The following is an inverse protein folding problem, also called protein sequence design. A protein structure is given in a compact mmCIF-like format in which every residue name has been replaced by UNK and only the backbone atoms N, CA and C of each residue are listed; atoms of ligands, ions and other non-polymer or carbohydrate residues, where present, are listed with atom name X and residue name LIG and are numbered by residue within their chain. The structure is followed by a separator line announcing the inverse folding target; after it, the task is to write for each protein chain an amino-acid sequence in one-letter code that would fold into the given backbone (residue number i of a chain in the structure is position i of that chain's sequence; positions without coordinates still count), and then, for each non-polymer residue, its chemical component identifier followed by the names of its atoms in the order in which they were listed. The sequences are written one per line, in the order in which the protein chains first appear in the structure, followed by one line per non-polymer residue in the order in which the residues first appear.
data_IF_086637408400
#
_entry.id   IF_086637408400
#
_cell.length_a   1.000
_cell.length_b   1.000
_cell.length_c   1.000
_cell.angle_alpha   90.00
_cell.angle_beta   90.00
_cell.angle_gamma   90.00
#
_symmetry.space_group_name_H-M   'P 1'
#
loop_
_entity.id
_entity.type
_entity.pdbx_description
1 polymer ?
#
# COMPACT_ATOMS: atom_id res chain seq x y z
N UNK A 1 -85.80 -30.22 -11.08
CA UNK A 1 -86.21 -29.42 -9.87
C UNK A 1 -84.69 -28.90 -9.10
N UNK A 2 -85.38 -27.26 -9.11
CA UNK A 2 -84.42 -26.00 -9.38
C UNK A 2 -84.03 -26.08 -7.76
N UNK A 3 -82.49 -26.12 -7.41
CA UNK A 3 -82.54 -25.73 -5.59
C UNK A 3 -82.06 -24.23 -6.10
N UNK A 4 -83.07 -23.54 -5.66
CA UNK A 4 -81.68 -21.82 -5.19
C UNK A 4 -81.14 -21.86 -3.83
N UNK A 5 -80.12 -21.53 -3.57
CA UNK A 5 -79.30 -21.35 -2.34
C UNK A 5 -79.69 -19.48 -2.55
N UNK A 6 -80.46 -19.80 -1.35
CA UNK A 6 -80.56 -18.20 -0.40
C UNK A 6 -79.32 -18.31 0.32
N UNK A 7 -78.76 -16.81 -0.21
CA UNK A 7 -77.29 -16.56 0.17
C UNK A 7 -78.10 -15.53 1.14
N UNK A 8 -77.63 -15.49 2.57
CA UNK A 8 -77.55 -14.59 3.84
C UNK A 8 -76.89 -13.26 3.67
N UNK A 9 -77.70 -11.91 3.85
CA UNK A 9 -77.01 -11.09 3.73
C UNK A 9 -76.00 -10.54 5.29
N UNK A 10 -75.19 -11.68 5.47
CA UNK A 10 -74.28 -10.94 6.50
C UNK A 10 -73.19 -11.88 6.02
N UNK A 11 -73.33 -12.49 4.52
CA UNK A 11 -71.77 -13.06 4.01
C UNK A 11 -71.08 -11.92 3.28
N UNK A 12 -72.08 -10.77 2.95
CA UNK A 12 -71.36 -9.39 2.32
C UNK A 12 -70.60 -8.51 2.85
N UNK A 13 -70.36 -8.46 4.34
CA UNK A 13 -69.62 -7.50 4.66
C UNK A 13 -68.63 -8.22 5.62
N UNK A 14 -68.01 -9.02 5.15
CA UNK A 14 -66.81 -9.52 5.42
C UNK A 14 -65.42 -9.82 4.34
N UNK A 15 -66.01 -9.46 2.83
CA UNK A 15 -65.22 -9.07 1.71
C UNK A 15 -64.54 -8.09 1.39
N UNK A 16 -64.51 -6.96 2.15
CA UNK A 16 -64.59 -5.05 1.83
C UNK A 16 -62.91 -5.28 2.45
N UNK A 17 -62.23 -5.67 3.55
CA UNK A 17 -60.95 -5.57 3.95
C UNK A 17 -59.86 -6.21 3.76
N UNK A 18 -59.61 -6.14 2.66
CA UNK A 18 -58.09 -6.51 2.39
C UNK A 18 -57.66 -5.86 0.85
N UNK A 19 -57.94 -4.92 0.43
CA UNK A 19 -57.44 -4.04 -0.65
C UNK A 19 -56.81 -2.94 0.14
N UNK A 20 -55.48 -2.70 0.95
CA UNK A 20 -54.74 -1.59 1.02
C UNK A 20 -53.06 -1.70 1.86
N UNK A 21 -52.57 -3.16 2.00
CA UNK A 21 -51.44 -2.83 2.15
C UNK A 21 -50.52 -2.82 1.55
N UNK A 22 -50.38 -2.00 0.38
CA UNK A 22 -49.39 -2.03 -0.39
C UNK A 22 -48.18 -1.43 -0.06
N UNK A 23 -47.34 -2.38 0.67
CA UNK A 23 -45.78 -2.72 1.41
C UNK A 23 -45.21 -1.29 0.51
N UNK A 24 -45.63 0.08 1.73
CA UNK A 24 -44.08 0.50 0.76
C UNK A 24 -42.90 -0.47 1.26
N UNK A 25 -42.11 -1.58 0.87
CA UNK A 25 -40.59 -1.62 0.99
C UNK A 25 -39.91 -0.06 0.29
N UNK A 26 -39.50 0.03 1.64
CA UNK A 26 -38.26 1.22 1.43
C UNK A 26 -37.55 0.41 -0.14
N UNK A 27 -37.64 1.70 -1.12
CA UNK A 27 -36.69 1.40 -2.19
C UNK A 27 -35.63 1.22 -1.69
N UNK A 28 -34.50 0.59 -0.99
CA UNK A 28 -33.34 0.53 -1.16
C UNK A 28 -32.40 0.97 -2.19
N UNK A 29 -32.35 2.49 -2.28
CA UNK A 29 -31.47 2.90 -3.32
C UNK A 29 -30.19 2.73 -3.20
N UNK A 30 -29.75 1.70 -3.92
CA UNK A 30 -28.44 1.23 -4.21
C UNK A 30 -27.44 2.30 -4.13
N UNK A 31 -26.70 2.62 -2.38
CA UNK A 31 -25.64 4.05 -2.55
C UNK A 31 -25.04 4.12 -3.76
N UNK A 32 -24.96 5.03 -4.79
CA UNK A 32 -24.32 5.01 -6.33
C UNK A 32 -22.96 4.56 -5.59
N UNK A 33 -22.19 3.48 -6.09
CA UNK A 33 -20.94 2.84 -6.18
C UNK A 33 -20.39 4.25 -5.81
N UNK A 34 -19.17 4.96 -5.03
CA UNK A 34 -18.07 5.76 -5.63
C UNK A 34 -17.48 5.24 -6.61
N UNK A 35 -17.57 6.41 -7.31
CA UNK A 35 -16.49 5.89 -8.48
C UNK A 35 -14.85 6.48 -8.29
N UNK A 36 -14.18 5.29 -8.35
CA UNK A 36 -12.66 5.53 -8.42
C UNK A 36 -11.89 5.87 -9.57
N UNK A 37 -10.76 6.05 -9.37
CA UNK A 37 -9.65 5.87 -10.75
C UNK A 37 -8.53 5.54 -10.37
N UNK A 38 -7.75 5.18 -10.63
CA UNK A 38 -6.00 4.86 -10.40
C UNK A 38 -5.21 5.24 -11.68
N UNK A 39 -4.57 5.92 -11.71
CA UNK A 39 -3.48 6.39 -12.71
C UNK A 39 -1.91 5.94 -11.90
N UNK A 40 -1.45 4.91 -12.68
CA UNK A 40 -0.19 4.02 -12.78
C UNK A 40 0.84 4.56 -13.24
N UNK A 41 2.23 5.12 -13.24
CA UNK A 41 2.60 5.72 -13.96
C UNK A 41 3.79 4.50 -14.58
N UNK A 42 3.60 3.39 -14.08
CA UNK A 42 4.24 1.96 -14.97
C UNK A 42 3.32 1.16 -14.31
N UNK A 43 3.72 0.07 -15.47
CA UNK A 43 2.93 -1.12 -15.29
C UNK A 43 2.52 -1.54 -13.43
N UNK A 44 1.00 -1.80 -13.90
CA UNK A 44 0.39 -2.67 -11.96
C UNK A 44 0.96 -3.79 -11.70
N UNK A 45 2.07 -4.56 -12.31
CA UNK A 45 3.11 -5.56 -11.78
C UNK A 45 4.11 -4.79 -11.23
N UNK A 46 4.52 -4.07 -11.20
CA UNK A 46 5.46 -3.34 -10.78
C UNK A 46 4.60 -2.86 -8.68
N UNK A 47 6.02 -3.73 -8.23
CA UNK A 47 5.45 -3.62 -6.68
C UNK A 47 4.77 -2.82 -6.27
N UNK A 48 5.31 -1.60 -6.48
CA UNK A 48 4.56 -0.09 -5.42
C UNK A 48 2.94 -0.02 -6.60
N UNK A 49 2.90 -0.49 -7.54
CA UNK A 49 1.80 -0.24 -8.42
C UNK A 49 0.79 -0.73 -7.45
N UNK A 50 1.43 -2.36 -7.97
CA UNK A 50 0.33 -3.62 -7.60
C UNK A 50 0.05 -3.46 -6.10
N UNK A 51 0.49 -2.65 -5.06
CA UNK A 51 -0.09 -2.51 -3.81
C UNK A 51 -1.39 -1.76 -4.54
N UNK A 52 -1.31 0.21 -5.32
CA UNK A 52 -1.89 0.47 -5.04
C UNK A 52 -3.38 -0.52 -5.78
N UNK A 53 -3.50 -1.20 -7.16
CA UNK A 53 -3.80 -1.94 -7.62
C UNK A 53 -5.05 -2.76 -7.19
N UNK A 54 -3.55 -3.57 -6.45
CA UNK A 54 -4.36 -4.68 -5.42
C UNK A 54 -5.49 -3.54 -4.34
N UNK A 55 -5.52 -2.64 -3.71
CA UNK A 55 -6.46 -2.10 -2.62
C UNK A 55 -7.48 -1.87 -3.33
N UNK A 56 -7.34 -1.03 -4.75
CA UNK A 56 -8.41 -0.68 -5.37
C UNK A 56 -9.39 -1.81 -6.07
N UNK A 57 -9.02 -3.13 -6.37
CA UNK A 57 -9.50 -4.21 -6.93
C UNK A 57 -10.23 -4.78 -5.78
N UNK A 58 -9.69 -5.19 -4.54
CA UNK A 58 -10.25 -5.40 -3.43
C UNK A 58 -11.63 -4.69 -2.96
N UNK A 59 -11.19 -3.45 -3.26
CA UNK A 59 -12.35 -2.64 -2.73
C UNK A 59 -13.37 -2.52 -3.31
N UNK A 60 -13.47 -2.83 -4.93
CA UNK A 60 -14.23 -2.87 -6.22
C UNK A 60 -15.12 -4.12 -6.00
N UNK A 61 -14.47 -5.37 -5.68
CA UNK A 61 -14.58 -6.54 -5.56
C UNK A 61 -15.92 -6.81 -4.37
N UNK A 62 -15.49 -6.21 -3.26
CA UNK A 62 -16.20 -5.71 -1.91
C UNK A 62 -17.24 -5.29 -2.42
N UNK A 63 -17.81 -4.50 -3.55
CA UNK A 63 -18.63 -3.39 -3.55
C UNK A 63 -18.40 -2.29 -2.95
N UNK A 64 -17.64 -1.64 -2.36
CA UNK A 64 -17.09 -0.38 -1.50
C UNK A 64 -17.32 0.75 -2.87
N UNK A 65 -16.79 0.75 -4.02
CA UNK A 65 -16.18 1.55 -5.22
C UNK A 65 -16.56 0.73 -6.26
N UNK A 66 -16.47 1.56 -7.45
CA UNK A 66 -16.41 1.26 -8.61
C UNK A 66 -15.12 1.93 -9.32
N UNK A 67 -14.32 0.97 -9.40
CA UNK A 67 -12.60 1.31 -10.07
C UNK A 67 -12.42 1.14 -11.47
N UNK A 68 -12.04 2.00 -12.13
CA UNK A 68 -11.38 1.85 -13.30
C UNK A 68 -9.69 2.62 -13.65
N UNK A 69 -9.25 2.01 -14.57
CA UNK A 69 -7.41 2.55 -14.54
C UNK A 69 -7.11 2.89 -15.56
N UNK A 70 -6.04 3.27 -15.40
CA UNK A 70 -5.03 3.63 -16.72
C UNK A 70 -3.44 3.42 -16.29
N UNK A 71 -2.89 2.24 -16.96
CA UNK A 71 -1.51 2.23 -16.64
C UNK A 71 -0.33 2.71 -17.70
N UNK A 72 1.03 2.78 -17.29
CA UNK A 72 2.18 3.41 -18.08
C UNK A 72 1.77 4.74 -18.66
N UNK A 73 1.24 5.56 -17.78
CA UNK A 73 0.93 6.94 -17.98
C UNK A 73 1.93 7.47 -17.52
N UNK A 74 2.66 8.58 -17.97
CA UNK A 74 3.62 8.79 -17.45
C UNK A 74 4.06 10.65 -17.67
N UNK A 75 5.00 11.52 -17.59
CA UNK A 75 5.07 12.74 -17.86
C UNK A 75 3.93 13.61 -18.22
N UNK A 76 3.75 13.89 -19.47
CA UNK A 76 2.76 15.02 -19.47
C UNK A 76 1.51 14.27 -19.96
N UNK A 77 1.31 13.09 -19.97
CA UNK A 77 0.47 12.23 -20.22
C UNK A 77 -0.46 12.15 -18.99
N UNK A 78 0.29 12.25 -18.04
CA UNK A 78 -0.41 12.11 -16.09
C UNK A 78 -1.10 13.10 -16.13
N UNK A 79 -1.00 14.67 -15.91
CA UNK A 79 -1.91 15.78 -15.88
C UNK A 79 -3.14 15.57 -16.75
N UNK A 80 -2.83 14.75 -18.21
CA UNK A 80 -4.43 14.57 -18.63
C UNK A 80 -5.50 13.65 -18.33
N UNK A 81 -4.37 12.55 -18.26
CA UNK A 81 -5.51 11.33 -17.38
C UNK A 81 -6.39 11.75 -16.20
N UNK A 82 -5.56 12.72 -15.49
CA UNK A 82 -5.80 13.37 -14.24
C UNK A 82 -7.54 13.78 -14.58
N UNK A 83 -7.43 14.49 -15.55
CA UNK A 83 -8.61 15.68 -16.00
C UNK A 83 -9.88 14.39 -16.90
N UNK A 84 -8.89 13.78 -17.52
CA UNK A 84 -10.04 13.21 -18.51
C UNK A 84 -10.76 12.43 -17.19
N UNK A 85 -10.04 11.44 -16.11
CA UNK A 85 -10.97 10.31 -14.98
C UNK A 85 -11.82 12.05 -13.88
N UNK A 86 -11.49 13.48 -13.84
CA UNK A 86 -12.30 14.37 -13.33
C UNK A 86 -13.80 14.56 -13.90
N UNK A 87 -13.87 14.59 -15.59
CA UNK A 87 -14.53 15.10 -16.74
C UNK A 87 -15.68 13.37 -16.84
N UNK A 88 -14.88 12.60 -16.31
CA UNK A 88 -15.54 11.13 -16.05
C UNK A 88 -16.55 10.83 -14.97
N UNK A 89 -16.31 11.92 -14.15
CA UNK A 89 -17.02 11.98 -13.05
C UNK A 89 -16.23 10.81 -11.91
N UNK A 90 -14.78 10.67 -11.70
CA UNK A 90 -14.32 10.19 -10.60
C UNK A 90 -14.57 11.07 -9.79
N UNK A 91 -15.10 10.33 -8.35
CA UNK A 91 -14.97 11.32 -6.81
C UNK A 91 -13.63 11.31 -6.30
N UNK A 92 -12.79 10.42 -6.43
CA UNK A 92 -11.21 9.88 -6.21
C UNK A 92 -10.55 9.62 -7.39
N UNK A 93 -9.43 10.31 -7.39
CA UNK A 93 -8.52 9.70 -8.68
C UNK A 93 -7.13 9.54 -7.69
N UNK A 94 -6.66 7.88 -7.50
CA UNK A 94 -5.57 7.47 -6.64
C UNK A 94 -4.56 7.31 -7.94
N UNK A 95 -2.93 7.76 -7.11
CA UNK A 95 -2.11 7.64 -8.08
C UNK A 95 -0.63 8.03 -7.28
N UNK A 96 0.34 8.85 -8.35
CA UNK A 96 1.33 9.47 -7.50
C UNK A 96 1.64 10.99 -8.93
N UNK A 97 2.30 11.43 -7.93
CA UNK A 97 2.61 13.21 -8.04
C UNK A 97 3.80 13.35 -8.08
N UNK A 98 5.50 12.35 -7.84
CA UNK A 98 6.41 12.56 -7.24
C UNK A 98 6.90 13.47 -8.65
N UNK A 99 6.74 12.68 -9.94
CA UNK A 99 7.71 13.44 -10.95
C UNK A 99 6.56 14.90 -11.99
N UNK A 100 5.47 14.71 -11.33
CA UNK A 100 4.07 15.81 -12.02
C UNK A 100 3.84 16.69 -10.97
N UNK A 101 4.49 16.78 -9.85
CA UNK A 101 3.87 17.35 -8.84
C UNK A 101 3.62 18.83 -8.76
N UNK A 102 3.65 19.81 -10.06
CA UNK A 102 3.33 21.36 -10.13
C UNK A 102 1.90 20.74 -10.79
N UNK A 103 2.57 19.86 -11.66
CA UNK A 103 0.99 20.25 -12.84
C UNK A 103 -0.40 19.22 -11.99
N UNK A 104 -0.25 18.21 -11.09
CA UNK A 104 -1.28 17.60 -10.68
C UNK A 104 -1.83 18.47 -9.53
N UNK A 105 -1.06 19.47 -8.86
CA UNK A 105 -1.42 20.48 -8.15
C UNK A 105 -2.43 21.26 -8.99
N UNK A 106 -1.89 21.76 -9.95
CA UNK A 106 -2.90 22.50 -10.79
C UNK A 106 -4.19 21.64 -11.56
N UNK A 107 -3.80 20.74 -11.41
CA UNK A 107 -5.62 19.75 -12.07
C UNK A 107 -6.09 19.99 -10.64
N UNK A 108 -5.81 19.30 -9.93
CA UNK A 108 -6.92 19.61 -8.37
C UNK A 108 -7.31 20.90 -8.51
N UNK A 109 -6.63 22.05 -8.51
CA UNK A 109 -7.49 23.03 -8.51
C UNK A 109 -8.08 23.51 -9.52
N UNK A 110 -8.45 22.85 -10.71
CA UNK A 110 -9.45 23.28 -11.76
C UNK A 110 -10.35 22.02 -11.38
N UNK A 111 -10.37 21.16 -10.17
CA UNK A 111 -11.55 20.19 -10.45
C UNK A 111 -11.67 19.94 -9.03
N UNK A 112 -12.16 21.72 -8.51
CA UNK A 112 -12.56 21.16 -6.79
C UNK A 112 -13.61 19.95 -6.13
N UNK A 113 -14.15 19.48 -7.14
CA UNK A 113 -15.30 18.27 -7.10
C UNK A 113 -14.38 16.94 -7.01
N UNK A 114 -13.53 16.79 -7.14
CA UNK A 114 -12.87 15.88 -7.28
C UNK A 114 -11.76 15.58 -6.14
N UNK A 115 -11.49 14.50 -5.65
CA UNK A 115 -10.90 14.22 -4.14
C UNK A 115 -9.49 13.67 -5.39
N UNK A 116 -8.27 14.07 -5.22
CA UNK A 116 -6.91 13.54 -5.67
C UNK A 116 -6.11 13.04 -4.37
N UNK A 117 -5.88 12.00 -4.28
CA UNK A 117 -5.08 11.30 -3.05
C UNK A 117 -3.68 10.81 -4.20
N UNK A 118 -2.39 11.90 -4.17
CA UNK A 118 -1.26 11.13 -4.73
C UNK A 118 -0.39 10.41 -4.12
N UNK A 119 0.43 10.06 -4.20
CA UNK A 119 1.92 9.24 -3.86
C UNK A 119 2.58 11.01 -3.49
N UNK A 120 3.31 11.41 -2.88
CA UNK A 120 3.76 12.74 -3.07
C UNK A 120 5.02 12.78 -1.55
N UNK A 121 6.41 13.57 -1.97
CA UNK A 121 6.88 14.26 -1.07
C UNK A 121 6.80 15.20 -0.72
N UNK A 122 5.32 15.78 -0.91
CA UNK A 122 5.06 17.48 -0.56
C UNK A 122 3.71 17.36 0.42
N UNK A 123 3.96 18.63 0.77
CA UNK A 123 2.50 18.65 1.75
C UNK A 123 0.87 18.68 1.39
N UNK A 124 0.34 18.11 1.87
CA UNK A 124 -1.42 18.17 1.17
C UNK A 124 -1.16 19.40 1.15
N UNK A 125 -2.59 20.13 0.08
CA UNK A 125 -2.95 21.16 -0.34
C UNK A 125 -4.26 21.17 -0.54
N UNK A 126 -5.03 22.73 -0.27
CA UNK A 126 -6.54 22.70 -0.64
C UNK A 126 -7.33 21.89 -0.34
N UNK A 127 -8.83 21.95 -0.46
CA UNK A 127 -9.36 21.07 0.25
C UNK A 127 -9.62 19.13 -0.79
N UNK A 128 -8.62 19.35 -1.53
CA UNK A 128 -9.29 18.14 -2.66
C UNK A 128 -7.70 17.43 -3.03
N UNK A 129 -6.54 17.73 -2.67
CA UNK A 129 -5.48 17.52 -2.73
C UNK A 129 -4.99 16.89 -1.93
N UNK A 130 -5.30 15.56 -1.23
CA UNK A 130 -4.50 14.47 -0.36
C UNK A 130 -2.90 13.97 -0.56
N UNK A 131 -2.36 14.02 -0.10
CA UNK A 131 -1.11 13.07 -0.54
C UNK A 131 -0.72 11.57 0.68
N UNK A 132 -0.09 10.91 0.66
CA UNK A 132 0.64 9.60 1.26
C UNK A 132 2.10 9.76 0.49
N UNK A 133 2.76 8.54 1.33
CA UNK A 133 3.99 8.45 1.69
C UNK A 133 4.03 6.59 1.47
N UNK A 134 4.73 6.17 1.41
CA UNK A 134 5.13 4.73 1.42
C UNK A 134 5.82 3.95 3.05
N UNK A 135 5.03 4.51 3.68
CA UNK A 135 5.73 3.84 5.52
C UNK A 135 5.73 2.81 5.77
N UNK A 136 6.42 2.00 4.81
CA UNK A 136 6.25 0.32 5.59
C UNK A 136 7.69 0.11 6.10
N UNK A 137 8.85 1.23 6.84
CA UNK A 137 9.44 0.90 7.54
C UNK A 137 9.81 -0.14 8.86
N UNK A 138 8.58 0.33 9.69
CA UNK A 138 8.23 -0.85 10.56
C UNK A 138 8.61 -2.35 10.04
N UNK A 139 8.17 -2.57 9.12
CA UNK A 139 8.21 -4.07 8.84
C UNK A 139 10.21 -4.21 8.13
N UNK A 140 10.58 -2.79 7.32
CA UNK A 140 12.06 -3.14 7.15
C UNK A 140 12.75 -3.62 8.58
N UNK A 141 12.25 -2.74 9.33
CA UNK A 141 13.07 -2.48 11.28
C UNK A 141 13.01 -3.99 11.40
N UNK A 142 11.89 -4.45 11.59
CA UNK A 142 11.62 -5.75 12.17
C UNK A 142 12.65 -6.75 10.84
N UNK A 143 12.78 -6.96 9.89
CA UNK A 143 13.27 -7.36 8.89
C UNK A 143 14.67 -7.62 9.05
N UNK A 144 15.63 -6.43 9.70
CA UNK A 144 16.39 -5.94 9.94
C UNK A 144 17.23 -6.69 11.43
N UNK A 145 16.28 -6.74 12.55
CA UNK A 145 16.42 -7.56 13.79
C UNK A 145 16.74 -9.26 13.44
N UNK A 146 16.20 -9.79 12.31
CA UNK A 146 16.18 -11.35 11.72
C UNK A 146 17.59 -11.23 11.17
N UNK A 147 18.08 -9.93 10.28
CA UNK A 147 19.14 -10.40 9.68
C UNK A 147 20.19 -10.24 10.07
N UNK A 148 20.34 -9.02 11.43
CA UNK A 148 21.16 -9.19 11.75
C UNK A 148 21.67 -10.29 13.16
N UNK A 149 20.71 -11.01 13.06
CA UNK A 149 20.86 -12.44 14.02
C UNK A 149 21.13 -13.15 13.06
N UNK A 150 21.44 -12.97 11.81
CA UNK A 150 21.46 -14.27 10.73
C UNK A 150 22.63 -13.95 10.07
N UNK A 151 23.33 -13.17 10.02
CA UNK A 151 24.67 -12.44 9.40
C UNK A 151 25.41 -13.29 9.94
N UNK A 152 26.42 -13.59 9.29
CA UNK A 152 27.80 -14.27 9.58
C UNK A 152 29.35 -13.49 9.56
N UNK A 153 29.08 -13.00 8.77
CA UNK A 153 30.10 -11.36 7.97
C UNK A 153 30.13 -10.29 8.69
N UNK A 154 28.73 -10.12 9.52
CA UNK A 154 28.24 -8.75 9.96
C UNK A 154 28.19 -7.64 9.50
N UNK A 155 28.05 -7.81 7.95
CA UNK A 155 28.07 -7.07 7.12
C UNK A 155 26.60 -7.45 6.17
N UNK A 156 26.05 -6.12 6.41
CA UNK A 156 24.54 -6.57 5.47
C UNK A 156 24.64 -5.35 4.00
N UNK A 157 24.07 -5.14 3.46
CA UNK A 157 24.01 -4.68 2.28
C UNK A 157 22.49 -3.72 2.01
N UNK A 158 22.49 -2.81 1.11
CA UNK A 158 20.58 -2.40 0.97
C UNK A 158 20.89 -1.84 -0.59
N UNK A 159 20.01 -2.16 -1.53
CA UNK A 159 19.87 -1.10 -2.60
C UNK A 159 18.70 -0.60 -2.48
N UNK A 160 18.71 0.89 -2.84
CA UNK A 160 17.71 1.83 -2.97
C UNK A 160 17.41 2.65 -4.16
N UNK A 161 16.22 3.29 -4.56
CA UNK A 161 16.46 3.87 -5.71
C UNK A 161 17.26 5.09 -5.93
N UNK A 162 16.94 6.11 -5.25
CA UNK A 162 17.42 7.54 -5.19
C UNK A 162 16.99 7.58 -3.86
N UNK A 163 17.98 8.63 -3.53
CA UNK A 163 18.17 9.38 -1.60
C UNK A 163 17.10 10.20 -1.55
N UNK A 164 15.93 9.55 -1.64
CA UNK A 164 14.66 10.62 -1.24
C UNK A 164 14.24 9.98 0.48
N UNK A 165 13.52 10.88 1.00
CA UNK A 165 13.23 10.86 2.72
C UNK A 165 12.67 9.52 2.71
N UNK A 166 11.73 8.66 1.85
CA UNK A 166 11.19 7.78 1.87
C UNK A 166 11.82 6.37 1.82
N UNK A 167 12.85 6.41 0.92
CA UNK A 167 13.74 5.21 0.56
C UNK A 167 14.66 5.74 1.83
N UNK A 168 15.42 6.50 2.31
CA UNK A 168 16.22 6.79 3.54
C UNK A 168 15.67 6.10 4.18
N UNK A 169 14.70 6.62 4.46
CA UNK A 169 13.90 5.91 5.97
C UNK A 169 13.84 4.42 6.23
N UNK A 170 13.58 3.84 4.96
CA UNK A 170 13.46 2.51 4.83
C UNK A 170 14.41 1.49 5.06
N UNK A 171 15.93 2.52 4.33
CA UNK A 171 16.96 1.48 4.71
C UNK A 171 17.44 1.79 5.98
N UNK A 172 17.49 3.39 6.36
CA UNK A 172 18.07 3.41 7.74
C UNK A 172 16.94 2.68 8.60
N UNK A 173 15.56 2.16 8.97
CA UNK A 173 14.88 1.40 9.84
C UNK A 173 15.40 -0.38 9.83
N UNK A 174 15.89 -0.42 8.53
CA UNK A 174 16.80 -1.75 8.49
C UNK A 174 17.86 -1.48 9.44
N UNK A 175 18.69 -0.97 8.77
CA UNK A 175 19.77 -0.39 9.54
C UNK A 175 19.79 -0.49 11.08
N UNK A 176 18.89 0.52 11.56
CA UNK A 176 18.45 0.50 13.13
C UNK A 176 17.95 -0.94 13.50
N UNK A 177 17.49 -1.71 12.59
CA UNK A 177 16.94 -3.23 13.50
C UNK A 177 18.16 -4.11 13.31
N UNK A 178 18.96 -4.22 12.19
CA UNK A 178 20.36 -4.71 12.31
C UNK A 178 20.96 -4.77 13.67
N UNK A 179 21.17 -3.25 13.89
CA UNK A 179 22.51 -2.54 14.81
C UNK A 179 21.45 -2.88 16.62
N UNK A 180 19.85 -3.03 16.65
CA UNK A 180 19.57 -3.21 17.77
C UNK A 180 20.19 -4.90 18.41
N UNK A 181 20.02 -5.93 17.17
CA UNK A 181 21.18 -7.34 17.85
C UNK A 181 22.02 -7.40 17.74
N UNK A 182 22.69 -6.63 16.44
CA UNK A 182 24.41 -6.89 16.59
C UNK A 182 24.77 -5.28 16.26
N UNK A 183 25.00 -4.71 17.19
CA UNK A 183 25.58 -3.24 17.19
C UNK A 183 26.80 -3.35 16.49
N UNK A 184 27.74 -4.04 16.50
CA UNK A 184 29.16 -3.72 15.38
C UNK A 184 28.90 -3.99 14.13
N UNK A 185 27.72 -4.22 13.45
CA UNK A 185 27.36 -4.84 12.25
C UNK A 185 27.97 -3.60 11.38
N UNK A 186 28.16 -3.67 9.98
CA UNK A 186 28.12 -2.55 8.91
C UNK A 186 27.38 -3.19 8.14
N UNK A 187 26.69 -1.51 7.71
CA UNK A 187 25.60 -1.40 6.69
C UNK A 187 26.05 -0.70 5.40
N UNK A 188 26.09 -1.23 4.16
CA UNK A 188 26.75 -1.12 2.68
C UNK A 188 25.09 -0.41 2.22
N UNK A 189 25.22 0.76 1.27
CA UNK A 189 24.22 1.32 0.96
C UNK A 189 24.64 1.52 -0.65
N UNK A 190 23.88 1.41 -0.86
CA UNK A 190 23.78 1.67 -2.97
C UNK A 190 22.76 2.66 -3.65
N UNK A 191 22.52 3.57 -4.24
CA UNK A 191 21.69 3.78 -5.05
C UNK A 191 21.29 3.50 -6.46
N UNK A 192 20.25 3.22 -7.02
CA UNK A 192 20.55 2.95 -8.53
C UNK A 192 20.26 4.19 -9.54
N UNK A 193 20.19 5.28 -8.64
CA UNK A 193 19.58 6.58 -9.43
C UNK A 193 18.03 6.27 -10.36
N UNK A 194 17.44 5.54 -10.07
CA UNK A 194 15.99 5.58 -10.54
C UNK A 194 15.25 4.54 -9.95
N UNK A 195 14.28 4.32 -10.11
CA UNK A 195 12.76 3.75 -9.61
C UNK A 195 12.65 2.02 -10.23
N UNK A 196 13.27 1.77 -11.00
CA UNK A 196 12.91 0.92 -12.49
C UNK A 196 14.45 0.24 -13.25
N UNK A 197 14.98 -0.20 -12.79
CA UNK A 197 16.61 -0.83 -13.30
C UNK A 197 16.72 -2.29 -12.69
N UNK A 198 16.15 -3.51 -12.92
CA UNK A 198 16.60 -4.35 -12.47
C UNK A 198 18.05 -4.99 -12.81
N UNK A 199 18.13 -4.95 -13.89
CA UNK A 199 20.06 -5.31 -13.85
C UNK A 199 20.75 -4.78 -13.25
N UNK A 200 20.67 -2.92 -12.86
CA UNK A 200 21.74 -2.20 -12.58
C UNK A 200 21.72 -2.28 -10.82
N UNK A 201 20.47 -2.65 -10.21
CA UNK A 201 20.32 -3.13 -8.82
C UNK A 201 20.73 -4.57 -8.45
N UNK A 202 21.10 -5.39 -9.62
CA UNK A 202 21.80 -6.75 -9.31
C UNK A 202 22.94 -6.57 -9.37
N UNK A 203 23.40 -5.58 -10.24
CA UNK A 203 24.96 -5.00 -10.24
C UNK A 203 25.69 -3.96 -9.29
N UNK A 204 24.47 -3.48 -7.96
CA UNK A 204 24.68 -2.68 -7.28
C UNK A 204 24.66 -3.67 -6.01
N UNK A 205 23.69 -4.97 -6.23
CA UNK A 205 23.95 -6.09 -4.54
C UNK A 205 24.71 -6.80 -5.23
N UNK A 206 25.24 -7.41 -6.03
CA UNK A 206 26.73 -8.36 -6.38
C UNK A 206 28.15 -7.19 -5.66
N UNK A 207 28.31 -6.20 -6.28
CA UNK A 207 28.79 -5.18 -5.58
C UNK A 207 28.94 -5.16 -3.98
N UNK A 208 27.83 -5.15 -3.51
CA UNK A 208 28.11 -5.28 -1.85
C UNK A 208 28.46 -6.75 -1.40
N UNK A 209 27.89 -7.64 -2.30
CA UNK A 209 28.27 -9.10 -1.66
C UNK A 209 29.64 -9.07 -1.73
N UNK A 210 30.52 -8.75 -2.92
CA UNK A 210 31.92 -8.64 -3.18
C UNK A 210 33.20 -7.88 -2.19
N UNK A 211 32.15 -6.92 -1.33
CA UNK A 211 32.15 -5.97 -0.37
C UNK A 211 32.26 -6.75 0.49
N UNK A 212 31.56 -7.96 1.13
CA UNK A 212 31.38 -8.82 1.84
C UNK A 212 30.30 -9.02 2.44
N UNK A 213 29.03 -8.22 2.29
CA UNK A 213 27.38 -8.41 2.81
C UNK A 213 27.51 -9.81 2.43
N UNK A 214 26.80 -10.72 3.34
CA UNK A 214 25.97 -11.90 3.45
C UNK A 214 24.63 -11.75 3.72
N UNK A 215 23.65 -10.53 3.17
CA UNK A 215 22.31 -10.81 3.52
C UNK A 215 22.25 -8.96 2.68
N UNK A 216 21.18 -9.32 1.69
CA UNK A 216 20.76 -8.12 1.25
C UNK A 216 19.52 -7.44 1.30
N UNK A 217 19.30 -6.43 1.72
CA UNK A 217 18.30 -5.49 1.57
C UNK A 217 17.77 -4.98 0.28
N UNK A 218 16.65 -5.65 -0.25
CA UNK A 218 16.12 -5.17 -1.85
C UNK A 218 14.89 -3.96 -1.58
N UNK A 219 15.23 -3.35 -1.46
CA UNK A 219 14.38 -1.97 -1.68
C UNK A 219 13.76 -1.78 -3.49
N UNK A 220 14.62 -2.17 -4.54
CA UNK A 220 14.60 -2.43 -5.25
C UNK A 220 14.71 -3.65 -5.95
N UNK A 221 13.40 -3.96 -6.78
CA UNK A 221 13.48 -5.47 -8.00
C UNK A 221 14.83 -5.58 -8.82
N UNK A 222 15.80 -6.87 -8.56
CA UNK A 222 16.80 -7.55 -8.75
C UNK A 222 18.31 -7.41 -8.02
N UNK A 223 17.94 -6.90 -6.73
CA UNK A 223 18.23 -6.91 -5.12
C UNK A 223 18.23 -8.92 -5.12
N UNK A 224 17.51 -9.34 -5.28
CA UNK A 224 17.40 -10.61 -5.02
C UNK A 224 17.61 -11.36 -5.63
N UNK A 225 18.04 -11.08 -7.20
CA UNK A 225 18.62 -11.72 -8.05
C UNK A 225 19.71 -12.04 -7.80
N UNK A 226 20.57 -11.02 -7.61
CA UNK A 226 21.96 -10.92 -6.94
C UNK A 226 22.12 -12.01 -5.86
N UNK A 227 21.48 -11.86 -4.59
CA UNK A 227 21.61 -12.92 -3.27
C UNK A 227 21.15 -13.86 -4.06
N UNK A 228 20.25 -14.53 -4.86
CA UNK A 228 20.45 -15.78 -5.83
C UNK A 228 21.25 -16.26 -6.62
N UNK A 229 22.20 -15.94 -7.25
CA UNK A 229 23.54 -15.88 -7.72
C UNK A 229 24.44 -16.41 -6.84
N UNK A 230 24.65 -15.81 -5.58
CA UNK A 230 25.64 -15.69 -4.90
C UNK A 230 25.15 -16.42 -3.71
N UNK A 231 23.95 -17.45 -4.06
CA UNK A 231 23.55 -18.50 -2.85
C UNK A 231 23.55 -17.70 -1.46
N UNK A 232 23.15 -16.66 -1.28
CA UNK A 232 22.88 -15.91 0.02
C UNK A 232 21.80 -15.07 0.38
N UNK A 233 21.15 -14.89 1.29
CA UNK A 233 19.93 -14.93 1.93
C UNK A 233 19.41 -12.66 1.36
N UNK A 234 18.39 -12.75 1.42
CA UNK A 234 17.68 -11.55 1.27
C UNK A 234 16.65 -11.22 1.44
N UNK A 235 16.31 -9.57 1.69
CA UNK A 235 14.64 -9.49 2.44
C UNK A 235 14.37 -8.24 1.45
N UNK A 236 12.70 -8.55 0.49
CA UNK A 236 12.34 -7.93 -0.16
C UNK A 236 11.45 -6.93 0.81
N UNK A 237 10.78 -5.76 -0.34
CA UNK A 237 10.22 -4.61 -0.14
C UNK A 237 9.30 -4.63 -0.39
N UNK A 238 7.96 -3.59 0.26
CA UNK A 238 6.69 -3.67 -0.53
C UNK A 238 5.64 -5.26 -0.39
N UNK A 239 5.94 -6.00 -1.48
CA UNK A 239 5.16 -7.05 -1.58
C UNK A 239 5.92 -8.68 -1.05
N UNK A 240 5.34 -9.46 -0.97
CA UNK A 240 5.64 -10.72 -0.82
C UNK A 240 6.71 -11.36 -1.91
N UNK A 241 7.86 -11.87 -1.76
CA UNK A 241 9.03 -11.97 -2.81
C UNK A 241 9.15 -13.76 -2.43
N UNK A 242 8.48 -14.02 -1.63
CA UNK A 242 9.10 -15.65 -1.17
C UNK A 242 8.78 -16.70 -1.93
N UNK A 243 7.52 -16.35 -2.74
CA UNK A 243 7.01 -17.44 -3.68
C UNK A 243 7.69 -17.40 -5.03
N UNK A 244 8.40 -16.05 -5.59
CA UNK A 244 8.97 -16.15 -6.65
C UNK A 244 11.04 -16.37 -6.42
N UNK A 245 11.35 -16.45 -4.92
CA UNK A 245 12.42 -16.65 -4.33
C UNK A 245 12.56 -17.46 -3.08
N UNK A 246 11.76 -18.56 -3.27
CA UNK A 246 11.92 -19.55 -1.87
C UNK A 246 12.76 -19.75 -1.28
N UNK A 247 14.40 -19.69 -1.69
CA UNK A 247 15.45 -20.27 -0.81
C UNK A 247 16.25 -19.02 -0.38
N UNK A 248 15.59 -17.62 -1.25
CA UNK A 248 16.53 -16.70 -1.17
C UNK A 248 16.14 -15.64 -0.80
N UNK A 249 14.67 -14.95 -0.45
CA UNK A 249 14.27 -14.15 0.21
C UNK A 249 13.58 -14.88 1.52
N UNK A 250 13.92 -14.68 2.44
CA UNK A 250 13.39 -14.89 4.23
C UNK A 250 12.56 -14.25 4.29
N UNK A 251 12.30 -12.65 4.51
CA UNK A 251 11.20 -11.62 4.90
C UNK A 251 11.00 -10.69 3.97
N UNK A 252 10.03 -9.76 4.06
CA UNK A 252 9.83 -8.70 3.14
C UNK A 252 8.76 -8.15 4.33
N UNK A 253 9.20 -6.81 4.09
CA UNK A 253 8.67 -5.59 4.48
C UNK A 253 7.40 -5.06 3.79
N UNK A 254 6.53 -5.59 4.26
CA UNK A 254 5.57 -5.59 3.16
C UNK A 254 4.47 -3.77 3.40
N UNK A 255 4.22 -3.37 2.25
CA UNK A 255 2.93 -2.53 2.68
C UNK A 255 1.65 -2.51 1.61
N UNK A 256 0.57 -2.54 2.87
CA UNK A 256 -0.73 -2.27 2.90
C UNK A 256 -1.54 -1.09 2.12
N UNK A 257 -1.65 -0.55 1.14
CA UNK A 257 -2.29 0.57 0.86
C UNK A 257 -3.81 0.96 1.52
N UNK A 258 -4.39 -0.59 1.63
CA UNK A 258 -5.78 -0.55 1.91
C UNK A 258 -6.25 0.18 3.13
N UNK A 259 -5.79 0.56 4.17
CA UNK A 259 -5.76 1.90 5.17
C UNK A 259 -5.90 2.87 4.89
N UNK A 260 -4.59 3.55 3.99
CA UNK A 260 -4.75 4.70 3.63
C UNK A 260 -6.08 5.11 2.22
N UNK A 261 -6.05 3.87 1.47
CA UNK A 261 -7.71 3.93 0.54
C UNK A 261 -8.66 4.21 1.27
N UNK A 262 -9.42 3.66 2.40
CA UNK A 262 -10.37 3.15 3.50
C UNK A 262 -10.40 4.52 4.13
N UNK A 263 -9.78 5.46 4.66
CA UNK A 263 -9.38 6.69 5.18
C UNK A 263 -9.67 7.82 4.02
N UNK A 264 -9.29 7.72 2.81
CA UNK A 264 -10.00 8.50 1.66
C UNK A 264 -11.19 8.42 1.18
N UNK A 265 -11.60 7.07 0.96
CA UNK A 265 -12.77 7.04 0.59
C UNK A 265 -14.17 7.72 2.02
N UNK A 266 -13.87 7.45 3.11
CA UNK A 266 -14.59 7.84 4.27
C UNK A 266 -14.88 9.28 4.09
N UNK A 267 -13.66 10.20 3.90
CA UNK A 267 -13.70 11.36 4.03
C UNK A 267 -14.36 11.88 2.68
N UNK A 268 -14.48 11.30 1.53
CA UNK A 268 -14.98 11.71 0.37
C UNK A 268 -16.88 11.53 0.58
N UNK A 269 -17.19 10.00 1.10
CA UNK A 269 -18.37 9.15 1.32
C UNK A 269 -19.27 11.07 2.16
N UNK A 270 -18.04 11.07 2.96
CA UNK A 270 -18.77 12.21 4.42
C UNK A 270 -18.57 13.84 4.11
N UNK A 271 -18.08 13.58 2.53
CA UNK A 271 -18.08 15.25 2.40
C UNK A 271 -17.13 16.19 2.61
N UNK A 272 -16.31 15.58 3.69
CA UNK A 272 -15.40 15.98 4.35
C UNK A 272 -13.82 16.72 2.84
N UNK A 273 -13.08 17.33 3.25
CA UNK A 273 -12.42 18.16 2.45
C UNK A 273 -11.08 16.51 2.26
N UNK A 274 -10.41 16.39 1.36
CA UNK A 274 -9.55 15.41 0.95
C UNK A 274 -8.10 16.12 0.78
N UNK A 275 -8.07 17.26 0.88
CA UNK A 275 -6.50 17.75 1.01
C UNK A 275 -5.71 17.52 2.04
N UNK A 276 -5.75 16.42 2.68
CA UNK A 276 -4.84 15.62 4.11
C UNK A 276 -3.77 14.97 3.58
N UNK A 277 -2.99 14.83 5.11
CA UNK A 277 -1.39 13.56 4.93
C UNK A 277 -2.53 12.35 4.90
N UNK A 278 -2.14 11.57 4.29
CA UNK A 278 -2.96 9.83 4.62
C UNK A 278 -1.71 9.02 5.21
N UNK A 279 -0.48 9.47 4.64
CA UNK A 279 0.32 8.68 4.89
C UNK A 279 0.75 7.83 6.52
N UNK A 280 -0.04 8.45 7.88
CA UNK A 280 -0.10 7.81 8.85
C UNK A 280 -1.07 6.13 9.07
N UNK A 281 -1.91 6.54 8.18
CA UNK A 281 -2.28 4.85 8.06
C UNK A 281 -1.57 3.77 7.31
N UNK A 282 -0.47 4.37 6.82
CA UNK A 282 0.45 3.03 6.20
C UNK A 282 1.14 2.48 6.86
N UNK A 283 1.19 3.10 8.88
CA UNK A 283 2.34 2.58 10.11
C UNK A 283 1.57 1.01 9.71
N UNK A 284 2.57 0.06 10.75
CA UNK A 284 1.97 -1.18 11.39
C UNK A 284 0.94 -0.93 12.24
N UNK A 285 0.77 0.00 13.09
CA UNK A 285 -0.70 -0.04 13.94
C UNK A 285 -1.61 0.55 12.96
N UNK A 286 -1.30 0.53 12.03
CA UNK A 286 -3.07 1.26 11.29
C UNK A 286 -3.18 -0.25 10.18
N UNK A 287 -2.46 -1.17 10.35
CA UNK A 287 -2.77 -2.00 9.04
C UNK A 287 -2.03 -1.99 8.09
N UNK A 288 -1.24 -0.82 7.42
CA UNK A 288 -1.28 -0.38 6.63
C UNK A 288 0.55 -0.74 6.09
N UNK A 289 1.00 -1.38 7.31
CA UNK A 289 2.38 -2.37 6.69
C UNK A 289 2.76 -3.57 7.68
N UNK A 290 3.31 -4.20 6.99
CA UNK A 290 3.75 -5.50 8.07
C UNK A 290 4.94 -6.41 7.63
N UNK A 291 5.27 -7.48 8.81
CA UNK A 291 6.46 -8.17 7.87
C UNK A 291 5.88 -9.41 7.69
N UNK A 292 6.43 -9.70 6.76
CA UNK A 292 6.10 -11.29 6.00
C UNK A 292 7.65 -12.53 6.09
N UNK A 293 7.85 -13.02 6.88
CA UNK A 293 8.66 -14.12 6.50
C UNK A 293 8.65 -15.43 6.97
N UNK A 294 9.55 -16.23 6.53
CA UNK A 294 9.63 -17.64 6.38
C UNK A 294 10.66 -18.26 7.99
N UNK A 295 9.47 -18.97 8.67
CA UNK A 295 9.70 -19.39 9.79
C UNK A 295 10.32 -20.38 9.41
N UNK A 296 11.52 -20.32 10.81
CA UNK A 296 12.84 -21.74 10.96
C UNK A 296 13.75 -21.34 9.81
N UNK A 297 13.79 -20.33 9.34
CA UNK A 297 15.19 -19.68 8.54
C UNK A 297 16.53 -18.99 9.61
N UNK A 298 15.45 -17.81 10.51
CA UNK A 298 15.97 -17.68 11.23
C UNK A 298 16.17 -18.26 12.65
N UNK A 299 16.92 -17.76 13.52
CA UNK A 299 17.16 -18.42 14.97
C UNK A 299 16.04 -18.09 15.77
N UNK A 300 15.34 -19.47 16.43
CA UNK A 300 13.99 -19.41 17.17
C UNK A 300 14.13 -17.92 17.91
N UNK A 301 15.00 -17.53 18.99
CA UNK A 301 15.43 -16.83 19.71
C UNK A 301 15.03 -15.60 19.24
N UNK A 302 15.80 -15.15 17.41
CA UNK A 302 15.52 -13.98 16.81
C UNK A 302 14.02 -13.88 16.22
N UNK A 303 13.37 -14.63 16.16
CA UNK A 303 12.32 -14.80 15.65
C UNK A 303 10.66 -14.65 16.80
N UNK A 304 11.33 -14.63 17.93
CA UNK A 304 10.59 -14.63 19.02
C UNK A 304 10.62 -12.93 19.62
N UNK A 305 11.74 -12.37 19.40
CA UNK A 305 12.18 -11.44 19.56
C UNK A 305 11.74 -10.09 18.96
N UNK A 306 11.98 -10.77 17.78
CA UNK A 306 10.78 -10.09 16.36
C UNK A 306 9.55 -9.96 16.86
N UNK A 307 8.97 -10.96 17.29
CA UNK A 307 7.59 -10.87 16.94
C UNK A 307 7.17 -10.61 18.14
N UNK A 308 7.69 -10.10 19.49
CA UNK A 308 7.52 -9.78 20.49
C UNK A 308 7.47 -7.99 20.31
N UNK A 309 8.73 -7.72 19.25
CA UNK A 309 8.70 -6.38 19.04
C UNK A 309 7.49 -5.73 17.93
N UNK A 310 7.03 -6.78 17.16
CA UNK A 310 6.47 -6.48 16.30
C UNK A 310 5.02 -6.30 17.02
N UNK A 311 4.64 -6.89 18.24
CA UNK A 311 3.16 -6.51 19.14
C UNK A 311 3.40 -4.97 19.34
N UNK A 312 5.14 -4.87 20.04
CA UNK A 312 5.06 -3.17 20.99
C UNK A 312 4.86 -1.90 19.55
N UNK A 313 5.29 -2.73 18.39
CA UNK A 313 5.45 -1.58 17.31
C UNK A 313 3.45 -1.29 17.05
N UNK A 314 2.73 -3.03 16.71
CA UNK A 314 1.16 -2.74 16.49
C UNK A 314 0.13 -2.33 17.85
N UNK A 315 0.92 -2.26 18.77
CA UNK A 315 0.36 -1.55 20.09
C UNK A 315 0.53 -0.20 20.40
N UNK A 316 1.64 0.10 19.41
CA UNK A 316 2.02 2.11 19.53
C UNK A 316 3.20 1.99 20.71
N UNK A 317 3.35 0.40 21.73
CA UNK A 317 4.51 0.62 22.89
C UNK A 317 5.80 0.90 22.63
N UNK A 318 5.86 0.65 20.92
CA UNK A 318 7.33 1.10 20.19
C UNK A 318 7.20 1.76 18.95
N UNK A 319 7.37 2.73 18.86
CA UNK A 319 7.83 3.37 17.52
C UNK A 319 9.41 3.29 16.72
N UNK A 320 8.97 2.84 15.89
CA UNK A 320 10.18 2.61 14.04
C UNK A 320 11.21 4.32 14.70
N UNK A 321 12.13 4.40 14.51
CA UNK A 321 12.68 5.98 14.33
C UNK A 321 12.28 6.44 12.44
N UNK A 322 12.05 7.76 12.64
CA UNK A 322 12.01 7.81 11.18
C UNK A 322 12.97 9.10 10.78
N UNK A 323 14.09 8.33 10.33
CA UNK A 323 15.27 8.92 9.66
C UNK A 323 15.01 9.32 8.12
N UNK A 324 15.05 10.32 8.00
CA UNK A 324 14.74 10.87 6.08
C UNK A 324 16.04 11.01 5.46
N UNK A 325 17.26 11.07 6.68
CA UNK A 325 18.53 11.65 6.34
C UNK A 325 19.07 10.60 5.07
N UNK A 326 19.73 10.95 4.07
CA UNK A 326 20.74 9.64 3.81
C UNK A 326 21.29 9.04 4.57
N UNK A 327 21.77 7.40 4.10
CA UNK A 327 22.04 6.80 4.99
C UNK A 327 23.66 6.99 4.82
N UNK A 328 23.92 6.84 5.88
CA UNK A 328 25.76 7.05 5.99
C UNK A 328 26.42 5.35 6.03
#
# INVERSE_FOLDING_TARGET
MINQIIMSRRTVLASGMALGATAFAPKLWAQEKLKVAGIHASPVENAWNSCLHKALQDAASEGVIEYVFSEGVSGTDYPRAMREYAEQGCALIVGEAYAVEREARQVAADYPKTAFMLGSSGEASGDNFGVFGTWNHDGAYLAGMLAGKMTKSGIVGSVGALPIPEVNMLMNAFAAGVKEVRPDAKHLVAFIGTFFDPPKAREAGLAQIDAGADILFGERIGTADAAKERGIKSVGSLIDYTPRYPDTVFANAIWGFRPILNAAIADVKAGKPTGNNYTRFGLMKEGGSDIVYVKGVAPAEAEAAMEAKRAAIKSGAFEVPIMPEEPK
#
